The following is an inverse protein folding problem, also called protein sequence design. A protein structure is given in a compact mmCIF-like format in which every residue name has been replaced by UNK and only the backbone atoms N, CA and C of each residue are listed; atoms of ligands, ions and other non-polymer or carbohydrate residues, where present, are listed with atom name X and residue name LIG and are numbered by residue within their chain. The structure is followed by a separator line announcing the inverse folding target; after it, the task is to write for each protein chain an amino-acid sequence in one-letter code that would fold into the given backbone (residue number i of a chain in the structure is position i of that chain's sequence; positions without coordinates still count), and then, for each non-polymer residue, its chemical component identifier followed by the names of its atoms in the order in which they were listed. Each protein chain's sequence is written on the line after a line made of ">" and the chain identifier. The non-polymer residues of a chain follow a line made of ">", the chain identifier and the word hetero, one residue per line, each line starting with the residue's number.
data_IF_830126840092
#
_entry.id   IF_830126840092
#
_cell.length_a   1.000
_cell.length_b   1.000
_cell.length_c   1.000
_cell.angle_alpha   90.00
_cell.angle_beta   90.00
_cell.angle_gamma   90.00
#
_symmetry.space_group_name_H-M   'P 1'
#
loop_
_entity.id
_entity.type
_entity.pdbx_description
1 polymer ?
#
# COMPACT_ATOMS: atom_id res chain seq x y z
N UNK A 1 4.32 -78.25 7.87
CA UNK A 1 5.79 -78.43 7.25
C UNK A 1 6.13 -76.89 8.15
N UNK A 2 6.96 -76.65 8.97
CA UNK A 2 7.43 -75.58 9.89
C UNK A 2 8.54 -74.84 8.62
N UNK A 3 8.45 -73.50 8.73
CA UNK A 3 9.75 -72.75 8.15
C UNK A 3 10.81 -72.30 8.57
N UNK A 4 11.34 -73.01 8.73
CA UNK A 4 13.13 -72.35 9.71
C UNK A 4 13.82 -71.47 9.27
N UNK A 5 13.07 -69.92 9.69
CA UNK A 5 13.94 -68.67 9.61
C UNK A 5 15.40 -68.61 10.15
N UNK A 6 15.97 -68.75 9.69
CA UNK A 6 17.83 -68.33 9.58
C UNK A 6 17.50 -67.04 10.28
N UNK A 7 18.09 -66.63 11.57
CA UNK A 7 18.93 -65.71 12.49
C UNK A 7 20.26 -65.78 11.77
N UNK A 8 20.31 -64.21 10.61
CA UNK A 8 21.48 -63.87 10.64
C UNK A 8 21.50 -62.85 11.81
N UNK A 9 22.91 -63.41 12.23
CA UNK A 9 23.85 -62.21 13.15
C UNK A 9 24.99 -61.83 12.86
N UNK A 10 24.90 -60.09 12.34
CA UNK A 10 25.61 -59.84 11.69
C UNK A 10 26.65 -59.17 13.23
N UNK A 11 27.92 -59.84 13.04
CA UNK A 11 28.98 -59.43 14.03
C UNK A 11 29.26 -57.90 13.81
N UNK A 12 29.20 -57.52 15.24
CA UNK A 12 29.61 -56.04 15.56
C UNK A 12 30.97 -56.10 15.63
N UNK A 13 31.91 -55.76 14.87
CA UNK A 13 32.66 -55.44 14.43
C UNK A 13 33.15 -53.96 15.14
N UNK A 14 34.39 -53.38 16.10
CA UNK A 14 34.30 -52.45 17.25
C UNK A 14 35.22 -51.28 16.25
N UNK A 15 34.62 -50.09 16.71
CA UNK A 15 34.92 -48.92 16.38
C UNK A 15 36.36 -48.79 16.05
N UNK A 16 37.16 -48.42 15.14
CA UNK A 16 38.40 -47.43 14.47
C UNK A 16 37.87 -45.76 14.36
N UNK A 17 38.22 -45.22 14.98
CA UNK A 17 37.83 -43.98 15.27
C UNK A 17 39.25 -43.41 14.14
N UNK A 18 39.00 -42.99 12.73
CA UNK A 18 39.68 -42.55 11.87
C UNK A 18 38.88 -40.77 11.88
N UNK A 19 39.40 -40.01 12.77
CA UNK A 19 39.04 -38.69 12.79
C UNK A 19 39.11 -38.28 11.19
N UNK A 20 38.30 -38.26 10.37
CA UNK A 20 38.23 -37.71 8.75
C UNK A 20 37.95 -36.13 9.71
N UNK A 21 38.78 -34.95 8.79
CA UNK A 21 38.95 -33.86 9.24
C UNK A 21 37.50 -33.02 8.12
N UNK A 22 37.10 -32.34 9.45
CA UNK A 22 35.65 -31.93 8.95
C UNK A 22 35.84 -30.84 7.76
N UNK A 23 35.01 -31.46 6.74
CA UNK A 23 34.98 -30.67 5.37
C UNK A 23 34.60 -29.33 5.74
N UNK A 24 35.51 -28.47 5.86
CA UNK A 24 35.12 -26.70 6.19
C UNK A 24 33.70 -26.89 4.87
N UNK A 25 32.78 -26.75 5.53
CA UNK A 25 31.42 -26.29 4.30
C UNK A 25 32.07 -25.05 4.00
N UNK A 26 31.95 -25.14 2.11
CA UNK A 26 32.56 -23.78 1.69
C UNK A 26 31.64 -22.55 2.49
N UNK A 27 32.20 -21.51 2.34
CA UNK A 27 31.20 -20.14 2.99
C UNK A 27 30.27 -19.61 1.99
N UNK A 28 28.97 -20.05 2.62
CA UNK A 28 27.85 -20.08 1.75
C UNK A 28 27.95 -18.94 0.93
N UNK A 29 28.21 -19.62 -0.74
CA UNK A 29 27.62 -18.37 -1.81
C UNK A 29 26.52 -17.97 -1.87
N UNK A 30 25.61 -17.07 -0.59
CA UNK A 30 24.65 -16.90 -0.41
C UNK A 30 24.75 -14.97 -1.01
N UNK A 31 25.01 -15.03 -1.88
CA UNK A 31 25.86 -13.59 -2.77
C UNK A 31 26.86 -12.52 -1.90
N UNK A 32 27.53 -11.97 -2.59
CA UNK A 32 28.10 -11.02 -2.08
C UNK A 32 27.30 -9.95 -1.37
N UNK A 33 28.09 -9.44 -0.22
CA UNK A 33 27.51 -8.92 0.66
C UNK A 33 26.55 -7.27 -0.07
N UNK A 34 27.43 -7.29 -1.05
CA UNK A 34 26.83 -5.72 -2.18
C UNK A 34 25.22 -6.19 -2.65
N UNK A 35 25.27 -8.13 -3.15
CA UNK A 35 24.14 -8.00 -3.59
C UNK A 35 23.36 -8.34 -2.76
N UNK A 36 23.65 -8.72 -1.77
CA UNK A 36 22.40 -8.92 -0.48
C UNK A 36 21.48 -7.86 -0.27
N UNK A 37 22.58 -6.81 -0.08
CA UNK A 37 22.33 -4.74 -0.10
C UNK A 37 21.56 -4.33 -1.01
N UNK A 38 22.16 -4.68 -2.49
CA UNK A 38 20.85 -4.40 -3.04
C UNK A 38 19.95 -5.10 -3.22
N UNK A 39 19.81 -6.37 -3.27
CA UNK A 39 18.32 -6.91 -3.20
C UNK A 39 17.44 -6.06 -1.99
N UNK A 40 18.38 -6.47 -0.43
CA UNK A 40 17.44 -5.78 0.27
C UNK A 40 17.15 -4.49 -0.09
N UNK A 41 17.82 -3.44 0.02
CA UNK A 41 17.29 -2.06 -0.75
C UNK A 41 16.31 -2.04 -2.04
N UNK A 42 16.26 -2.80 -2.66
CA UNK A 42 15.42 -3.08 -3.73
C UNK A 42 14.08 -3.68 -3.40
N UNK A 43 13.96 -4.75 -2.46
CA UNK A 43 13.00 -5.38 -1.62
C UNK A 43 12.39 -3.76 -1.20
N UNK A 44 13.08 -3.46 0.02
CA UNK A 44 12.89 -2.08 0.51
C UNK A 44 11.98 -0.85 -0.11
N UNK A 45 12.58 -0.81 -1.55
CA UNK A 45 12.54 0.60 -2.30
C UNK A 45 10.84 0.09 -2.96
N UNK A 46 10.89 -1.06 -3.48
CA UNK A 46 9.71 -1.91 -3.97
C UNK A 46 8.35 -1.96 -2.91
N UNK A 47 8.63 -2.32 -1.49
CA UNK A 47 7.71 -2.09 -0.97
C UNK A 47 6.76 -0.90 -0.47
N UNK A 48 7.92 0.12 -0.43
CA UNK A 48 7.62 1.29 -0.21
C UNK A 48 7.17 2.06 -1.34
N UNK A 49 7.34 2.18 -2.57
CA UNK A 49 6.87 2.29 -3.59
C UNK A 49 5.84 1.58 -4.47
N UNK A 50 5.82 0.47 -4.48
CA UNK A 50 4.87 -0.59 -4.49
C UNK A 50 3.80 -0.66 -4.11
N UNK A 51 3.94 0.16 -3.08
CA UNK A 51 2.07 0.01 -2.42
C UNK A 51 1.92 -1.31 -1.10
N UNK A 52 3.03 -1.97 -0.99
CA UNK A 52 3.14 -3.45 -0.10
C UNK A 52 3.68 -2.43 1.15
N UNK A 53 3.70 -1.22 1.47
CA UNK A 53 3.85 -0.42 2.75
C UNK A 53 2.64 -0.09 3.75
N UNK A 54 1.57 0.15 2.57
CA UNK A 54 0.37 0.55 3.11
C UNK A 54 -0.16 -0.43 4.13
N UNK A 55 0.57 -2.10 4.28
CA UNK A 55 -0.19 -2.88 5.44
C UNK A 55 1.24 -3.13 6.34
N UNK A 56 2.36 -2.24 6.23
CA UNK A 56 3.45 -2.49 7.07
C UNK A 56 3.08 -1.74 8.44
N UNK A 57 2.27 -0.49 8.21
CA UNK A 57 1.86 -0.20 9.24
C UNK A 57 0.42 -1.10 9.99
N UNK A 58 1.02 -1.79 10.88
CA UNK A 58 -0.10 -2.69 11.94
C UNK A 58 -0.58 -1.32 12.36
N UNK A 59 -1.89 -0.56 11.79
CA UNK A 59 -2.89 0.24 12.43
C UNK A 59 -3.19 -0.76 13.68
N UNK A 60 -3.51 0.03 14.80
CA UNK A 60 -3.87 -0.29 15.97
C UNK A 60 -5.57 -1.11 15.88
N UNK A 61 -5.78 -2.12 16.19
CA UNK A 61 -7.13 -2.91 16.01
C UNK A 61 -7.93 -1.69 16.12
N UNK A 62 -8.11 -0.67 16.72
CA UNK A 62 -9.12 0.49 16.75
C UNK A 62 -9.39 1.39 14.95
N UNK A 63 -8.36 1.58 14.97
CA UNK A 63 -7.78 1.97 13.56
C UNK A 63 -8.38 1.13 12.33
N UNK A 64 -7.38 -0.08 12.66
CA UNK A 64 -7.97 -1.13 10.84
C UNK A 64 -9.96 -1.68 11.40
N UNK A 65 -9.80 -1.56 12.43
CA UNK A 65 -12.00 -1.85 12.44
C UNK A 65 -12.17 0.17 11.84
N UNK A 66 -12.28 0.58 12.37
CA UNK A 66 -12.19 1.74 11.42
C UNK A 66 -12.06 2.18 9.76
N UNK A 67 -10.66 1.75 9.39
CA UNK A 67 -10.57 1.96 7.47
C UNK A 67 -11.40 0.98 7.38
N UNK A 68 -11.74 -0.68 7.68
CA UNK A 68 -12.35 -1.51 7.41
C UNK A 68 -14.00 -1.23 7.10
N UNK A 69 -14.50 -0.15 8.15
CA UNK A 69 -15.61 0.20 8.39
C UNK A 69 -15.70 1.57 6.88
N UNK A 70 -14.87 2.06 6.78
CA UNK A 70 -15.07 3.27 5.89
C UNK A 70 -15.12 2.32 4.71
N UNK A 71 -13.91 1.71 4.31
CA UNK A 71 -14.16 1.22 3.36
C UNK A 71 -15.70 0.41 2.64
N UNK A 72 -16.05 -0.25 3.65
CA UNK A 72 -17.10 -1.03 3.37
C UNK A 72 -18.30 -0.04 2.79
N UNK A 73 -18.50 1.05 3.86
CA UNK A 73 -19.86 2.42 3.18
C UNK A 73 -19.38 2.92 2.54
N UNK A 74 -18.11 2.71 1.97
CA UNK A 74 -17.49 3.58 0.13
C UNK A 74 -18.41 2.13 -0.73
N UNK A 75 -17.69 1.20 -0.66
CA UNK A 75 -18.09 -0.36 -1.17
C UNK A 75 -19.58 -0.08 -1.26
N UNK A 76 -20.45 -0.09 -0.46
CA UNK A 76 -22.27 -0.07 -0.52
C UNK A 76 -22.84 1.42 -0.87
N UNK A 77 -22.39 1.81 -1.00
CA UNK A 77 -22.68 3.72 -1.12
C UNK A 77 -23.57 4.11 -0.29
N UNK A 78 -23.67 3.31 1.13
CA UNK A 78 -24.04 3.34 2.02
C UNK A 78 -23.86 4.16 3.24
N UNK A 79 -24.17 4.95 4.03
CA UNK A 79 -23.62 5.56 5.06
C UNK A 79 -24.26 4.64 6.19
N UNK A 80 -23.62 4.77 7.87
CA UNK A 80 -23.92 3.61 8.53
C UNK A 80 -25.40 3.84 8.90
N UNK A 81 -26.24 2.48 8.29
CA UNK A 81 -27.49 2.30 8.43
C UNK A 81 -27.62 2.28 7.12
N UNK A 82 -29.10 2.91 6.73
CA UNK A 82 -29.51 2.64 5.12
C UNK A 82 -29.63 3.83 4.24
N UNK A 83 -28.68 4.86 4.94
CA UNK A 83 -28.64 6.59 3.99
C UNK A 83 -27.86 6.50 2.76
N UNK A 84 -28.13 7.00 2.09
CA UNK A 84 -27.46 6.93 1.02
C UNK A 84 -26.23 7.51 1.22
N UNK A 85 -25.07 7.45 1.00
CA UNK A 85 -23.97 8.16 0.77
C UNK A 85 -24.22 9.68 -0.48
N UNK A 86 -23.55 10.66 0.48
CA UNK A 86 -23.73 11.90 0.31
C UNK A 86 -22.39 11.79 -1.04
N UNK A 87 -22.06 12.98 -1.80
CA UNK A 87 -21.19 12.84 -2.49
C UNK A 87 -19.91 13.76 -1.79
N UNK A 88 -20.26 14.30 -0.84
CA UNK A 88 -19.54 15.12 0.07
C UNK A 88 -18.75 14.08 1.29
N UNK A 89 -19.29 13.26 1.35
CA UNK A 89 -19.23 12.19 2.78
C UNK A 89 -18.23 11.15 2.00
N UNK A 90 -18.27 10.85 0.84
CA UNK A 90 -17.13 10.36 -0.22
C UNK A 90 -16.40 11.20 -0.11
N UNK A 91 -16.34 12.62 -0.36
CA UNK A 91 -14.75 13.10 -0.43
C UNK A 91 -14.45 13.25 1.20
N UNK A 92 -14.80 13.36 2.31
CA UNK A 92 -14.40 13.17 3.58
C UNK A 92 -14.25 11.82 3.92
N UNK A 93 -14.44 10.48 3.63
CA UNK A 93 -13.90 9.20 3.97
C UNK A 93 -12.79 8.93 3.23
N UNK A 94 -12.93 9.06 1.81
CA UNK A 94 -11.27 9.39 1.23
C UNK A 94 -10.65 9.83 1.98
N UNK A 95 -10.54 11.17 2.15
CA UNK A 95 -9.38 11.95 3.28
C UNK A 95 -9.10 11.40 4.21
N UNK A 96 -10.04 10.35 4.78
CA UNK A 96 -9.95 9.80 6.32
C UNK A 96 -9.26 8.33 5.71
N UNK A 97 -9.28 7.52 5.02
CA UNK A 97 -8.66 6.80 4.69
C UNK A 97 -7.09 7.22 4.09
N UNK A 98 -7.12 7.77 3.31
CA UNK A 98 -5.96 8.69 2.89
C UNK A 98 -4.92 9.17 4.32
N UNK A 99 -5.12 9.56 5.05
CA UNK A 99 -4.92 10.12 6.03
C UNK A 99 -4.32 8.59 7.01
N UNK A 100 -5.08 7.75 7.12
CA UNK A 100 -5.02 6.31 7.61
C UNK A 100 -3.98 5.77 6.75
N UNK A 101 -3.21 6.17 5.32
CA UNK A 101 -1.99 5.49 5.04
C UNK A 101 -2.65 5.07 3.76
N UNK A 102 -3.65 4.86 3.69
CA UNK A 102 -4.36 3.83 2.51
C UNK A 102 -4.61 4.61 0.85
N UNK A 103 -4.00 3.52 0.17
CA UNK A 103 -3.42 4.12 -1.21
C UNK A 103 -4.79 4.53 -2.19
N UNK A 104 -4.95 5.29 -2.69
CA UNK A 104 -5.64 5.95 -4.00
C UNK A 104 -5.83 4.74 -4.30
N UNK A 105 -5.41 3.90 -5.08
CA UNK A 105 -5.70 2.47 -5.79
C UNK A 105 -6.57 1.61 -5.21
N UNK A 106 -6.41 1.40 -3.63
CA UNK A 106 -7.01 0.03 -3.33
C UNK A 106 -8.32 0.76 -3.23
N UNK A 107 -8.67 2.22 -2.85
CA UNK A 107 -10.11 2.93 -2.53
C UNK A 107 -10.98 2.97 -3.63
N UNK A 108 -10.00 3.31 -4.71
CA UNK A 108 -10.91 2.83 -6.12
C UNK A 108 -10.92 1.91 -6.67
N UNK A 109 -10.67 0.80 -6.18
CA UNK A 109 -11.35 -0.48 -6.47
C UNK A 109 -12.54 -0.56 -5.88
N UNK A 110 -12.63 -0.23 -4.14
CA UNK A 110 -13.65 -0.20 -3.62
C UNK A 110 -14.91 0.56 -3.58
N UNK A 111 -14.64 1.86 -4.12
CA UNK A 111 -15.61 3.32 -3.95
C UNK A 111 -15.86 2.69 -5.67
N UNK A 112 -17.41 3.24 -5.82
CA UNK A 112 -18.51 3.05 -7.21
C UNK A 112 -18.55 4.74 -7.12
N UNK A 113 -17.50 5.40 -7.54
CA UNK A 113 -17.64 6.74 -8.30
C UNK A 113 -18.18 6.72 -9.23
N UNK A 114 -19.48 8.11 -9.33
CA UNK A 114 -20.18 8.78 -10.24
C UNK A 114 -19.41 9.87 -10.77
N UNK A 115 -19.18 9.40 -12.23
CA UNK A 115 -18.35 10.73 -12.76
C UNK A 115 -19.35 12.13 -12.85
N UNK A 116 -19.12 13.44 -12.81
CA UNK A 116 -19.78 14.48 -12.68
C UNK A 116 -20.06 14.87 -13.92
N UNK A 117 -20.96 14.64 -14.60
CA UNK A 117 -21.34 15.25 -15.88
C UNK A 117 -21.71 17.08 -16.37
N UNK A 118 -21.16 17.81 -14.82
CA UNK A 118 -21.24 19.00 -14.98
C UNK A 118 -20.34 19.92 -15.95
N UNK A 119 -20.46 20.89 -16.66
CA UNK A 119 -19.81 21.49 -17.23
C UNK A 119 -18.48 22.12 -16.43
N UNK A 120 -17.11 22.44 -16.66
CA UNK A 120 -16.37 22.28 -15.58
C UNK A 120 -16.55 23.73 -15.04
N UNK A 121 -16.87 25.26 -15.97
CA UNK A 121 -16.92 26.42 -15.23
C UNK A 121 -18.45 25.96 -14.36
N UNK A 122 -19.10 25.42 -13.99
CA UNK A 122 -20.17 25.65 -12.85
C UNK A 122 -19.22 24.72 -11.91
N UNK A 123 -18.24 24.13 -12.27
CA UNK A 123 -17.65 23.76 -10.69
C UNK A 123 -16.71 24.48 -9.70
N UNK A 124 -15.75 24.95 -10.59
CA UNK A 124 -14.89 25.94 -10.21
C UNK A 124 -15.58 26.44 -8.93
N UNK A 125 -16.60 27.05 -8.89
CA UNK A 125 -16.79 28.30 -7.53
C UNK A 125 -17.15 26.99 -6.86
N UNK A 126 -17.99 26.06 -6.89
CA UNK A 126 -18.20 25.31 -5.76
C UNK A 126 -16.57 24.33 -5.39
N UNK A 127 -16.27 24.18 -6.15
CA UNK A 127 -14.61 23.62 -5.46
C UNK A 127 -13.90 24.38 -4.65
N UNK A 128 -14.12 25.58 -5.47
CA UNK A 128 -13.38 26.66 -4.36
C UNK A 128 -14.32 27.06 -3.10
N UNK A 129 -15.15 26.89 -3.06
CA UNK A 129 -16.32 27.63 -1.69
C UNK A 129 -15.60 26.24 -0.90
N UNK A 130 -15.68 24.93 -1.52
CA UNK A 130 -15.57 23.65 -0.78
C UNK A 130 -14.33 23.36 -0.28
N UNK A 131 -13.43 23.80 -1.04
CA UNK A 131 -11.70 24.02 -0.20
C UNK A 131 -11.35 24.85 0.64
N UNK A 132 -12.64 25.95 0.76
CA UNK A 132 -11.90 27.00 1.64
C UNK A 132 -12.60 26.64 3.04
N UNK A 133 -13.81 25.92 3.03
CA UNK A 133 -14.69 24.70 4.24
C UNK A 133 -13.87 24.19 4.56
N UNK A 134 -13.60 22.94 3.64
CA UNK A 134 -13.04 21.51 4.34
C UNK A 134 -11.48 21.24 3.74
N UNK A 135 -10.77 22.00 3.31
CA UNK A 135 -9.18 22.17 2.84
C UNK A 135 -9.00 20.44 2.43
N UNK A 136 -9.98 20.20 1.51
CA UNK A 136 -9.38 18.63 0.83
C UNK A 136 -8.48 18.53 0.67
N UNK A 137 -7.54 17.71 0.25
CA UNK A 137 -6.03 17.38 -0.26
C UNK A 137 -6.14 17.23 -1.99
N UNK A 138 -5.80 17.70 -3.09
CA UNK A 138 -5.93 17.78 -4.29
C UNK A 138 -6.26 16.41 -4.96
N UNK A 139 -5.67 15.48 -4.44
CA UNK A 139 -5.62 13.73 -4.71
C UNK A 139 -7.06 14.03 -4.64
N UNK A 140 -7.66 14.15 -3.56
CA UNK A 140 -9.08 13.75 -3.73
C UNK A 140 -10.12 13.93 -4.46
N UNK A 141 -10.29 15.58 -4.66
CA UNK A 141 -10.45 15.91 -6.12
C UNK A 141 -10.54 15.35 -7.16
N UNK A 142 -9.34 15.03 -7.85
CA UNK A 142 -8.86 14.22 -8.89
C UNK A 142 -9.64 12.99 -8.61
N UNK A 143 -9.39 12.70 -7.43
CA UNK A 143 -10.22 10.95 -7.21
C UNK A 143 -11.51 10.84 -7.45
N UNK A 144 -12.42 11.62 -7.40
CA UNK A 144 -13.79 12.08 -8.06
C UNK A 144 -13.99 12.72 -9.30
N UNK A 145 -12.92 12.62 -10.03
CA UNK A 145 -13.12 13.21 -11.36
C UNK A 145 -12.83 14.52 -11.88
N UNK A 146 -12.35 15.71 -10.95
CA UNK A 146 -12.54 16.91 -11.15
C UNK A 146 -11.09 17.02 -11.90
N UNK A 147 -10.98 17.75 -12.76
CA UNK A 147 -9.92 17.58 -13.85
C UNK A 147 -9.29 18.91 -13.24
N UNK A 148 -7.79 18.75 -13.61
CA UNK A 148 -6.93 19.28 -12.87
C UNK A 148 -6.41 21.06 -13.85
N UNK A 149 -7.75 21.22 -14.33
CA UNK A 149 -7.92 22.84 -15.05
C UNK A 149 -8.64 23.37 -13.93
N UNK A 150 -9.53 22.95 -13.75
CA UNK A 150 -11.14 23.20 -12.48
C UNK A 150 -10.32 23.41 -11.59
N UNK A 151 -9.45 22.47 -10.97
CA UNK A 151 -8.69 22.25 -9.76
C UNK A 151 -7.51 23.81 -9.74
N UNK A 152 -6.64 23.70 -10.50
CA UNK A 152 -5.69 25.37 -10.95
C UNK A 152 -6.54 26.37 -11.22
N UNK A 153 -7.86 26.63 -11.81
CA UNK A 153 -8.67 27.89 -11.44
C UNK A 153 -9.16 27.86 -10.49
N UNK A 154 -9.87 27.02 -9.28
CA UNK A 154 -10.20 27.00 -8.10
C UNK A 154 -9.13 27.12 -7.46
N UNK A 155 -8.17 27.51 -7.55
CA UNK A 155 -7.04 27.90 -6.57
C UNK A 155 -6.59 26.53 -5.30
N UNK A 156 -7.05 25.55 -5.34
CA UNK A 156 -6.11 24.44 -5.10
C UNK A 156 -5.07 23.92 -5.19
N UNK A 157 -4.93 23.85 -6.80
CA UNK A 157 -3.32 23.73 -7.12
C UNK A 157 -2.91 25.09 -7.29
N UNK A 158 -2.14 25.19 -6.39
CA UNK A 158 -0.67 26.08 -6.52
C UNK A 158 0.03 25.65 -7.75
N UNK A 159 -0.14 26.13 -8.82
CA UNK A 159 0.29 26.48 -9.82
C UNK A 159 1.73 25.98 -9.94
N UNK A 160 2.44 24.90 -10.40
CA UNK A 160 3.79 25.14 -9.92
C UNK A 160 4.06 25.83 -10.18
N UNK A 161 5.20 27.02 -9.70
CA UNK A 161 5.97 28.01 -9.80
C UNK A 161 7.40 27.76 -10.50
N UNK A 162 7.22 27.24 -11.85
CA UNK A 162 7.90 27.12 -13.10
C UNK A 162 8.76 27.69 -12.59
N UNK A 163 9.87 27.44 -12.44
CA UNK A 163 11.36 28.33 -12.16
C UNK A 163 11.50 30.00 -11.24
N UNK A 164 11.73 29.75 -10.12
CA UNK A 164 12.40 30.86 -9.78
C UNK A 164 14.16 30.43 -9.61
N UNK A 165 14.44 30.96 -11.10
CA UNK A 165 15.86 31.04 -11.35
C UNK A 165 16.49 31.77 -10.23
N UNK A 166 17.71 30.58 -9.65
CA UNK A 166 18.56 30.48 -8.47
C UNK A 166 19.52 32.04 -9.15
N UNK A 167 19.81 32.84 -8.59
CA UNK A 167 20.66 34.22 -9.31
C UNK A 167 22.18 33.43 -8.87
N UNK A 168 22.96 33.28 -10.13
CA UNK A 168 24.08 32.65 -10.04
C UNK A 168 24.69 33.37 -8.95
N UNK A 169 25.78 33.19 -8.03
CA UNK A 169 26.52 33.97 -7.38
C UNK A 169 27.81 32.99 -7.65
#
# INVERSE_FOLDING_TARGET
>A
MAAVKTRHKTVKTARADVELPARTRPPNRRGSPEAIEKRRVARVFNDILGGRGASVHKLDGRTEKRRQRLLRELEAGKARGSRELKPLDILQRVQELMDLGEPLSSIRKVTKIRKNALPPEAIVGVVERLHRAYSFRPEVYRFVGIGEEVLREAGVLEGAKRGRPKPKA
#
